data_IF_239276885763
#
_entry.id   IF_239276885763
#
_cell.length_a   1.000
_cell.length_b   1.000
_cell.length_c   1.000
_cell.angle_alpha   90.00
_cell.angle_beta   90.00
_cell.angle_gamma   90.00
#
_symmetry.space_group_name_H-M   'P 1'
#
loop_
_entity.id
_entity.type
_entity.pdbx_description
1 polymer ?
#
# COMPACT_ATOMS: atom_id res chain seq x y z
N UNK A 1 16.56 -1.60 -30.64
CA UNK A 1 16.90 -1.18 -29.05
C UNK A 1 15.81 -0.17 -28.86
N UNK A 2 15.08 -0.70 -27.55
CA UNK A 2 13.91 0.25 -27.35
C UNK A 2 14.89 1.78 -26.75
N UNK A 3 13.62 2.65 -27.57
CA UNK A 3 14.24 4.26 -27.16
C UNK A 3 14.21 3.84 -25.50
N UNK A 4 15.15 4.47 -24.66
CA UNK A 4 15.28 4.57 -22.96
C UNK A 4 15.10 6.86 -23.35
N UNK A 5 14.29 6.59 -22.04
CA UNK A 5 13.46 7.84 -21.99
C UNK A 5 14.35 8.02 -20.02
N UNK A 6 14.04 9.22 -19.56
CA UNK A 6 14.69 9.10 -17.82
C UNK A 6 13.66 10.37 -17.79
N UNK A 7 12.65 9.97 -16.19
CA UNK A 7 11.75 10.98 -15.89
C UNK A 7 12.76 12.09 -15.34
N UNK A 8 12.36 13.67 -15.83
CA UNK A 8 12.87 14.96 -15.62
C UNK A 8 12.55 15.03 -14.17
N UNK A 9 10.79 15.36 -13.94
CA UNK A 9 10.99 16.29 -12.56
C UNK A 9 11.18 15.24 -11.68
N UNK A 10 11.03 15.76 -10.24
CA UNK A 10 10.72 15.10 -9.09
C UNK A 10 9.19 13.20 -9.27
N UNK A 11 8.65 13.89 -10.04
CA UNK A 11 7.52 13.22 -9.82
C UNK A 11 6.77 13.25 -10.86
N UNK A 12 5.97 12.08 -11.84
CA UNK A 12 5.65 11.84 -12.90
C UNK A 12 4.51 10.94 -12.87
N UNK A 13 3.19 11.39 -13.70
CA UNK A 13 1.94 10.58 -13.54
C UNK A 13 1.95 9.82 -14.72
N UNK A 14 2.17 8.27 -14.84
CA UNK A 14 2.23 6.93 -15.45
C UNK A 14 0.29 7.30 -15.77
N UNK A 15 0.01 7.02 -16.91
CA UNK A 15 -1.65 6.89 -17.35
C UNK A 15 -2.25 5.62 -18.19
N UNK A 16 -3.51 5.35 -17.59
CA UNK A 16 -3.86 4.07 -18.25
C UNK A 16 -4.36 4.57 -19.95
N UNK A 17 -4.65 5.94 -19.98
CA UNK A 17 -4.96 6.94 -21.02
C UNK A 17 -3.97 8.14 -21.49
N UNK A 18 -3.75 8.65 -22.78
CA UNK A 18 -3.60 10.04 -22.60
C UNK A 18 -3.87 11.21 -22.22
N UNK A 19 -4.70 10.89 -20.90
CA UNK A 19 -5.49 12.12 -20.75
C UNK A 19 -5.59 12.97 -19.44
N UNK A 20 -5.37 14.33 -18.76
CA UNK A 20 -5.03 14.47 -17.40
C UNK A 20 -6.22 14.38 -16.64
N UNK A 21 -6.76 13.22 -16.66
CA UNK A 21 -7.85 13.74 -15.74
C UNK A 21 -7.53 12.18 -14.32
N UNK A 22 -7.95 12.58 -13.11
CA UNK A 22 -7.15 11.86 -12.04
C UNK A 22 -7.56 9.84 -11.85
N UNK A 23 -8.51 10.12 -12.47
CA UNK A 23 -8.54 8.94 -13.09
C UNK A 23 -8.17 7.41 -13.64
N UNK A 24 -7.09 8.49 -14.33
CA UNK A 24 -6.76 7.40 -15.29
C UNK A 24 -4.92 7.41 -15.36
N UNK A 25 -4.33 8.08 -13.68
CA UNK A 25 -3.46 7.94 -13.04
C UNK A 25 -3.50 6.25 -12.62
N UNK A 26 -2.31 5.79 -13.25
CA UNK A 26 -1.69 4.19 -12.71
C UNK A 26 -0.78 4.18 -11.77
N UNK A 27 0.21 5.19 -11.71
CA UNK A 27 1.67 5.34 -10.94
C UNK A 27 2.13 6.37 -10.90
N UNK A 28 3.27 6.60 -9.99
CA UNK A 28 3.53 8.17 -10.61
C UNK A 28 5.52 7.80 -10.24
N UNK A 29 5.70 8.20 -11.02
CA UNK A 29 7.53 7.48 -11.62
C UNK A 29 8.19 8.86 -10.96
N UNK A 30 9.21 8.04 -10.19
CA UNK A 30 10.08 9.36 -9.48
C UNK A 30 10.99 9.97 -10.38
N UNK A 31 11.87 11.09 -10.31
CA UNK A 31 12.45 11.55 -11.13
C UNK A 31 14.07 10.51 -10.73
N UNK A 32 14.70 10.52 -12.28
CA UNK A 32 15.36 9.78 -12.85
C UNK A 32 14.99 8.16 -13.22
N UNK A 33 14.19 7.54 -12.94
CA UNK A 33 13.84 6.63 -13.13
C UNK A 33 13.64 6.36 -14.62
N UNK A 34 14.43 5.53 -14.91
CA UNK A 34 14.37 4.71 -16.82
C UNK A 34 12.91 4.57 -17.00
N UNK A 35 12.46 4.73 -18.08
CA UNK A 35 11.28 3.96 -19.33
C UNK A 35 11.79 3.42 -20.33
N UNK A 36 11.09 2.49 -20.88
CA UNK A 36 11.51 2.32 -22.54
C UNK A 36 10.15 2.65 -23.47
N UNK A 37 10.38 3.09 -24.30
CA UNK A 37 9.24 3.72 -25.37
C UNK A 37 8.64 2.23 -25.97
N UNK A 38 7.43 2.34 -25.67
CA UNK A 38 6.93 1.15 -26.56
C UNK A 38 5.74 2.11 -28.02
N UNK A 39 5.80 0.98 -28.73
CA UNK A 39 4.61 1.54 -29.80
C UNK A 39 3.64 1.91 -29.08
N UNK A 40 2.90 3.21 -29.98
CA UNK A 40 1.86 4.13 -29.36
C UNK A 40 1.02 3.88 -30.47
N UNK A 41 -0.70 2.88 -29.82
CA UNK A 41 -1.70 3.38 -30.51
C UNK A 41 -1.96 4.12 -31.44
N UNK A 42 -2.53 3.88 -32.72
CA UNK A 42 -2.99 4.99 -33.98
C UNK A 42 -4.06 5.81 -33.27
N UNK A 43 -3.82 7.09 -33.06
CA UNK A 43 -4.63 8.02 -32.89
C UNK A 43 -4.10 8.62 -31.33
N UNK A 44 -3.50 7.95 -30.61
CA UNK A 44 -1.98 8.58 -29.38
C UNK A 44 -2.04 9.70 -29.75
N UNK A 45 -2.44 11.14 -29.15
CA UNK A 45 -2.87 12.44 -29.22
C UNK A 45 -0.90 12.96 -28.70
N UNK A 46 -0.82 13.83 -30.18
CA UNK A 46 0.46 14.44 -29.99
C UNK A 46 0.84 15.45 -28.47
N UNK A 47 2.11 15.18 -28.14
CA UNK A 47 3.09 15.25 -26.74
C UNK A 47 2.65 13.90 -25.96
N UNK A 48 2.30 12.60 -26.44
CA UNK A 48 2.06 11.59 -25.35
C UNK A 48 2.94 10.46 -26.26
N UNK A 49 3.89 9.62 -24.83
CA UNK A 49 4.43 8.70 -25.20
C UNK A 49 3.58 7.58 -24.78
N UNK A 50 3.98 6.23 -25.19
CA UNK A 50 3.58 4.93 -24.61
C UNK A 50 5.18 4.25 -23.62
N UNK A 51 4.64 4.04 -22.78
CA UNK A 51 6.02 3.33 -21.90
C UNK A 51 5.84 2.57 -20.85
N UNK A 52 6.93 1.70 -20.77
CA UNK A 52 7.04 0.64 -19.57
C UNK A 52 8.32 1.21 -18.85
N UNK A 53 7.39 1.17 -17.66
CA UNK A 53 8.21 1.51 -16.38
C UNK A 53 8.67 0.44 -15.14
N UNK A 54 9.22 -0.23 -14.63
CA UNK A 54 9.29 -1.20 -13.52
C UNK A 54 8.81 -0.65 -11.95
N UNK A 55 7.92 -0.63 -11.45
CA UNK A 55 7.63 -0.31 -10.19
C UNK A 55 7.40 -1.25 -9.42
N UNK A 56 8.53 -1.02 -8.22
CA UNK A 56 8.79 -2.73 -7.17
C UNK A 56 8.75 -3.90 -8.12
N UNK A 57 9.29 -4.06 -9.13
CA UNK A 57 8.98 -5.16 -9.37
C UNK A 57 8.35 -5.17 -10.24
N UNK A 58 7.36 -5.00 -10.70
CA UNK A 58 6.46 -5.10 -11.52
C UNK A 58 6.08 -3.47 -12.45
N UNK A 59 6.25 -4.62 -13.88
CA UNK A 59 6.55 -3.84 -15.06
C UNK A 59 5.05 -3.12 -15.26
N UNK A 60 4.89 -1.93 -15.08
CA UNK A 60 3.59 -1.21 -15.70
C UNK A 60 3.60 -0.49 -17.06
N UNK A 61 2.93 -0.42 -18.09
CA UNK A 61 2.67 -0.20 -18.85
C UNK A 61 1.74 1.27 -18.84
N UNK A 62 1.64 2.53 -19.74
CA UNK A 62 0.62 3.40 -19.86
C UNK A 62 1.35 4.46 -20.74
N UNK A 63 0.69 5.81 -20.42
CA UNK A 63 1.00 6.95 -21.31
C UNK A 63 1.69 8.38 -20.27
N UNK A 64 2.94 8.47 -20.71
CA UNK A 64 3.49 9.80 -20.43
C UNK A 64 3.63 11.22 -20.93
N UNK A 65 3.56 12.39 -20.66
CA UNK A 65 3.80 13.17 -21.33
C UNK A 65 5.31 13.40 -22.04
N UNK A 66 5.55 13.78 -23.10
CA UNK A 66 6.65 13.65 -23.80
C UNK A 66 7.78 14.96 -22.80
N UNK A 67 7.20 15.83 -22.85
CA UNK A 67 8.15 16.67 -22.10
C UNK A 67 8.36 16.66 -21.05
N UNK A 68 7.93 15.50 -19.96
CA UNK A 68 8.59 14.88 -18.88
C UNK A 68 9.42 13.97 -18.83
N UNK A 69 9.71 13.78 -20.41
CA UNK A 69 11.13 12.84 -20.76
C UNK A 69 12.31 13.63 -20.85
N UNK A 70 13.40 13.01 -20.68
CA UNK A 70 14.75 13.13 -21.46
C UNK A 70 15.06 12.13 -21.76
N UNK A 71 15.34 11.58 -23.67
CA UNK A 71 15.72 10.67 -24.40
C UNK A 71 17.17 10.02 -23.53
N UNK A 72 17.76 8.87 -23.41
CA UNK A 72 19.16 8.27 -23.48
C UNK A 72 19.31 8.31 -24.58
N UNK A 73 20.87 8.90 -24.92
CA UNK A 73 21.95 8.89 -26.17
C UNK A 73 22.56 7.47 -26.09
N UNK A 74 22.46 6.78 -25.01
CA UNK A 74 23.72 5.86 -24.51
C UNK A 74 22.71 4.85 -23.31
N UNK A 75 22.66 3.63 -23.70
CA UNK A 75 22.08 2.63 -22.12
C UNK A 75 23.19 3.21 -21.40
N UNK A 76 22.79 3.41 -20.22
CA UNK A 76 24.15 3.52 -19.20
C UNK A 76 24.26 2.16 -18.36
N UNK A 77 25.66 2.35 -18.28
CA UNK A 77 26.01 1.32 -17.59
C UNK A 77 24.74 1.60 -16.04
N UNK A 78 24.47 -0.19 -15.96
CA UNK A 78 23.91 -0.53 -15.28
C UNK A 78 24.93 -0.92 -14.04
N UNK A 79 25.07 -0.20 -13.14
CA UNK A 79 25.80 -0.27 -12.06
C UNK A 79 24.79 -1.03 -10.82
N UNK A 80 24.85 -2.23 -10.54
CA UNK A 80 24.46 -2.97 -9.22
C UNK A 80 23.74 -1.46 -8.31
N UNK A 81 22.50 -2.15 -7.75
CA UNK A 81 22.38 -0.95 -6.29
C UNK A 81 23.13 -1.47 -5.32
N UNK A 82 24.25 -0.46 -5.13
CA UNK A 82 24.17 -1.40 -3.63
C UNK A 82 23.66 -1.86 -2.36
N UNK A 83 24.19 -3.51 -2.20
CA UNK A 83 23.64 -4.72 -1.53
C UNK A 83 22.90 -3.68 -0.13
N UNK A 84 21.57 -2.54 0.42
CA UNK A 84 21.96 -2.53 1.62
C UNK A 84 21.40 -3.50 3.01
N UNK A 85 22.16 -3.13 4.34
CA UNK A 85 21.15 -4.50 4.97
C UNK A 85 19.35 -4.25 5.24
N UNK A 86 19.15 -5.58 5.46
CA UNK A 86 17.76 -5.47 5.46
C UNK A 86 17.39 -4.98 7.00
N UNK A 87 16.55 -3.85 7.20
CA UNK A 87 15.90 -2.90 8.51
C UNK A 87 15.30 -4.36 8.96
N UNK A 88 15.46 -4.27 10.42
CA UNK A 88 15.04 -5.35 11.11
C UNK A 88 13.07 -4.56 11.23
N UNK A 89 11.96 -5.63 11.21
CA UNK A 89 11.21 -4.85 12.12
C UNK A 89 11.08 -4.25 13.03
N UNK A 90 10.15 -3.10 12.84
CA UNK A 90 10.19 -2.20 14.80
C UNK A 90 8.82 -2.91 15.62
N UNK A 91 8.83 -3.03 15.99
CA UNK A 91 7.90 -3.92 17.24
C UNK A 91 8.01 -2.77 18.87
N UNK A 92 7.60 -2.57 19.43
CA UNK A 92 7.14 -2.37 20.89
C UNK A 92 6.67 -3.15 21.26
N UNK A 93 7.34 -4.05 22.72
CA UNK A 93 6.63 -4.64 23.94
C UNK A 93 5.27 -3.94 24.56
N UNK A 94 4.48 -4.36 24.05
CA UNK A 94 3.30 -3.83 25.54
C UNK A 94 3.13 -4.07 26.60
N UNK A 95 3.24 -3.01 27.34
CA UNK A 95 3.08 -3.28 29.25
C UNK A 95 1.60 -4.06 29.67
N UNK A 96 0.94 -4.76 28.66
CA UNK A 96 -0.19 -5.17 28.79
C UNK A 96 -1.20 -5.91 27.68
N UNK A 97 -2.06 -6.18 28.07
CA UNK A 97 -3.12 -6.98 27.21
C UNK A 97 -4.00 -5.79 26.61
N UNK A 98 -3.65 -5.87 24.93
CA UNK A 98 -3.84 -5.28 23.81
C UNK A 98 -4.99 -5.28 22.98
N UNK A 99 -6.28 -4.89 23.38
CA UNK A 99 -7.65 -5.93 22.73
C UNK A 99 -8.22 -4.93 21.82
N UNK A 100 -9.69 -5.90 21.07
CA UNK A 100 -10.23 -4.64 20.03
C UNK A 100 -11.47 -3.76 20.95
N UNK A 101 -11.20 -4.63 22.20
CA UNK A 101 -12.82 -4.21 22.92
C UNK A 101 -11.83 -2.53 23.51
N UNK A 102 -10.94 -2.30 23.87
CA UNK A 102 -10.42 -1.11 24.22
C UNK A 102 -9.81 -0.12 23.58
N UNK A 103 -9.19 1.13 23.50
CA UNK A 103 -9.01 2.32 22.75
C UNK A 103 -7.55 2.25 23.44
N UNK A 104 -6.86 1.69 24.31
CA UNK A 104 -5.77 2.02 24.50
C UNK A 104 -4.56 1.44 23.56
N UNK A 105 -3.14 1.73 23.61
CA UNK A 105 -1.87 0.58 23.67
C UNK A 105 -2.25 0.76 22.27
N UNK A 106 -2.76 2.11 20.91
CA UNK A 106 -2.69 1.90 19.82
C UNK A 106 -1.49 1.67 19.40
N UNK A 107 0.34 2.27 20.02
CA UNK A 107 1.17 1.98 19.23
C UNK A 107 1.69 0.30 19.29
N UNK A 108 0.83 -0.80 20.27
CA UNK A 108 1.14 -1.71 20.02
C UNK A 108 -0.03 -2.97 19.57
N UNK A 109 0.56 -4.11 18.89
CA UNK A 109 -0.46 -4.97 18.32
C UNK A 109 -1.08 -5.80 19.34
N UNK A 110 -2.24 -6.55 18.74
CA UNK A 110 -2.89 -7.00 19.49
C UNK A 110 -2.29 -8.15 20.14
N UNK A 111 -2.42 -8.48 21.29
CA UNK A 111 -1.87 -10.04 21.85
C UNK A 111 -3.23 -10.50 22.46
N UNK A 112 -3.99 -10.55 22.14
CA UNK A 112 -5.32 -11.65 22.65
C UNK A 112 -5.20 -13.14 22.23
N UNK A 113 -5.56 -13.67 23.80
CA UNK A 113 -4.67 -15.23 23.51
C UNK A 113 -5.82 -15.92 22.53
N UNK A 114 -7.06 -15.13 22.13
CA UNK A 114 -7.90 -15.45 21.36
C UNK A 114 -8.25 -15.19 19.72
N UNK A 115 -7.04 -14.17 19.33
CA UNK A 115 -7.06 -13.43 18.15
C UNK A 115 -6.91 -14.70 17.35
N UNK A 116 -7.68 -14.96 16.03
CA UNK A 116 -7.50 -16.00 15.00
C UNK A 116 -5.77 -15.55 14.52
N UNK A 117 -5.75 -16.06 13.41
CA UNK A 117 -4.72 -15.63 12.37
C UNK A 117 -4.78 -16.47 10.82
N UNK A 118 -3.89 -16.19 10.09
CA UNK A 118 -3.91 -16.93 8.83
C UNK A 118 -2.57 -17.88 9.00
N UNK A 119 -3.14 -19.04 9.04
CA UNK A 119 -2.25 -20.17 9.75
C UNK A 119 -2.28 -21.23 8.78
N UNK A 120 -3.62 -21.63 7.92
CA UNK A 120 -3.71 -22.48 6.91
C UNK A 120 -3.23 -22.24 5.77
N UNK A 121 -2.28 -23.86 5.47
CA UNK A 121 -1.41 -24.46 4.78
C UNK A 121 -1.82 -23.80 3.12
N UNK A 122 -3.24 -24.29 2.84
CA UNK A 122 -4.03 -24.45 1.86
C UNK A 122 -4.61 -22.81 1.35
N UNK A 123 -4.64 -22.31 0.42
CA UNK A 123 -4.92 -21.30 -0.28
C UNK A 123 -6.61 -20.96 -0.08
N UNK A 124 -7.50 -21.80 -0.34
CA UNK A 124 -8.52 -21.76 0.32
C UNK A 124 -8.88 -21.48 1.80
N UNK A 125 -8.49 -22.56 2.49
CA UNK A 125 -8.50 -21.74 3.99
C UNK A 125 -7.72 -20.43 4.46
N UNK A 126 -6.64 -20.39 3.95
CA UNK A 126 -6.17 -18.79 3.81
C UNK A 126 -7.53 -17.77 3.74
N UNK A 127 -8.04 -17.62 2.61
CA UNK A 127 -9.32 -16.69 2.68
C UNK A 127 -9.70 -16.65 3.92
N UNK A 128 -10.05 -17.84 4.10
CA UNK A 128 -11.20 -18.48 5.32
C UNK A 128 -10.61 -17.79 6.63
N UNK A 129 -9.28 -17.86 6.74
CA UNK A 129 -8.62 -16.97 8.00
C UNK A 129 -8.53 -15.74 7.86
N UNK A 130 -8.79 -15.19 6.46
CA UNK A 130 -8.59 -13.42 6.72
C UNK A 130 -10.13 -12.79 6.89
N UNK A 131 -10.74 -13.90 6.21
CA UNK A 131 -12.34 -13.82 6.62
C UNK A 131 -12.90 -13.86 8.66
N UNK A 132 -12.09 -14.97 9.12
CA UNK A 132 -11.88 -15.06 10.66
C UNK A 132 -11.60 -13.08 11.14
N UNK A 133 -10.59 -13.50 10.88
CA UNK A 133 -9.87 -12.01 11.09
C UNK A 133 -10.89 -10.92 10.73
N UNK A 134 -11.46 -10.23 9.66
CA UNK A 134 -12.61 -9.48 9.55
C UNK A 134 -13.41 -9.70 10.74
N UNK A 135 -13.93 -10.73 10.90
CA UNK A 135 -14.88 -11.25 11.82
C UNK A 135 -14.48 -10.79 13.74
N UNK A 136 -13.21 -10.87 13.25
CA UNK A 136 -12.99 -11.18 15.18
C UNK A 136 -12.28 -9.15 15.23
N UNK A 137 -12.04 -8.90 14.50
CA UNK A 137 -12.02 -7.19 14.16
C UNK A 137 -13.00 -6.58 14.59
N UNK A 138 -14.08 -6.65 13.86
CA UNK A 138 -15.25 -6.40 14.40
C UNK A 138 -15.36 -4.89 14.47
N UNK A 139 -14.89 -4.62 12.92
CA UNK A 139 -14.37 -3.07 12.89
C UNK A 139 -15.72 -1.92 13.09
N UNK A 140 -16.78 -2.33 12.51
CA UNK A 140 -18.13 -1.90 12.19
C UNK A 140 -18.77 -1.44 14.08
N UNK A 141 -18.09 -2.23 14.77
CA UNK A 141 -18.79 -2.06 16.42
C UNK A 141 -17.44 -2.13 17.57
N UNK A 142 -16.25 -2.26 17.06
CA UNK A 142 -15.13 -2.66 18.29
C UNK A 142 -14.80 -1.29 18.71
N UNK A 143 -14.66 -1.08 20.08
CA UNK A 143 -14.05 -0.07 20.48
C UNK A 143 -12.66 0.58 20.10
N UNK A 144 -11.68 -0.10 19.96
CA UNK A 144 -10.78 0.08 19.26
C UNK A 144 -10.54 1.45 17.97
N UNK A 145 -12.13 0.71 17.14
CA UNK A 145 -11.86 1.11 15.70
C UNK A 145 -12.76 2.27 15.80
N UNK A 146 -13.29 2.46 16.32
CA UNK A 146 -14.63 3.61 16.75
C UNK A 146 -13.86 5.04 16.53
N UNK A 147 -14.84 5.97 15.47
CA UNK A 147 -14.51 6.71 15.10
C UNK A 147 -14.24 7.80 15.99
N UNK A 148 -14.08 9.16 16.56
CA UNK A 148 -14.39 10.22 17.03
C UNK A 148 -15.00 11.61 15.97
N UNK A 149 -15.45 12.62 16.25
CA UNK A 149 -16.04 13.57 15.42
C UNK A 149 -14.56 13.99 14.79
N UNK A 150 -13.42 13.70 14.75
CA UNK A 150 -12.13 14.53 14.14
C UNK A 150 -10.95 13.46 14.20
N UNK A 151 -11.30 12.07 14.02
CA UNK A 151 -10.03 11.33 14.19
C UNK A 151 -11.04 10.09 13.01
N UNK A 152 -10.08 9.44 12.13
CA UNK A 152 -10.32 7.87 12.29
C UNK A 152 -9.00 6.90 12.18
N UNK A 153 -9.21 5.52 12.80
CA UNK A 153 -8.32 4.84 13.13
C UNK A 153 -8.36 3.95 11.64
N UNK A 154 -8.21 4.06 10.86
CA UNK A 154 -7.64 3.28 9.55
C UNK A 154 -6.65 2.31 10.08
N UNK A 155 -5.27 3.17 10.19
CA UNK A 155 -4.05 2.86 10.47
C UNK A 155 -3.91 1.61 11.45
N UNK A 156 -4.80 1.70 12.33
CA UNK A 156 -4.52 0.77 13.33
C UNK A 156 -5.30 -0.17 13.22
N UNK A 157 -6.81 0.08 12.89
CA UNK A 157 -7.59 -1.06 11.77
C UNK A 157 -6.44 -2.21 11.15
N UNK A 158 -6.00 -1.56 9.86
CA UNK A 158 -5.05 -2.57 8.88
C UNK A 158 -4.13 -2.88 9.33
N UNK A 159 -3.40 -1.92 10.01
CA UNK A 159 -2.45 -2.56 10.93
C UNK A 159 -2.58 -4.37 11.78
N UNK A 160 -3.98 -3.82 12.79
CA UNK A 160 -4.47 -5.02 13.17
C UNK A 160 -4.48 -6.55 12.46
N UNK A 161 -5.41 -5.79 11.02
CA UNK A 161 -5.32 -6.80 10.07
C UNK A 161 -4.63 -7.78 9.68
N UNK A 162 -3.49 -6.86 9.17
CA UNK A 162 -2.10 -7.24 8.79
C UNK A 162 -1.34 -8.52 9.85
N UNK A 163 -1.02 -7.83 11.26
CA UNK A 163 -0.49 -8.28 12.50
C UNK A 163 -1.23 -9.75 12.55
N UNK A 164 -2.66 -9.74 12.24
CA UNK A 164 -3.34 -11.10 12.48
C UNK A 164 -3.25 -12.22 11.08
N UNK A 165 -2.66 -11.10 10.00
CA UNK A 165 -2.35 -12.03 9.04
C UNK A 165 -0.96 -12.77 8.86
N UNK A 166 -0.26 -12.39 9.95
CA UNK A 166 1.21 -13.03 9.87
C UNK A 166 1.65 -12.08 8.98
N UNK A 167 1.26 -10.57 8.84
CA UNK A 167 2.20 -10.16 8.06
C UNK A 167 2.49 -8.51 8.20
N UNK A 168 3.82 -8.20 8.15
CA UNK A 168 4.30 -7.10 8.66
C UNK A 168 3.86 -5.73 7.74
N UNK A 169 3.41 -4.62 8.57
CA UNK A 169 3.27 -3.45 8.04
C UNK A 169 2.93 -2.44 10.12
N UNK A 170 3.61 -1.49 9.41
CA UNK A 170 4.80 -0.92 11.33
C UNK A 170 3.32 -0.36 11.54
N UNK A 171 2.95 -0.21 13.09
CA UNK A 171 2.74 0.74 13.76
C UNK A 171 3.56 2.02 14.22
N UNK A 172 4.68 1.47 14.63
CA UNK A 172 5.77 2.15 14.57
C UNK A 172 6.82 1.90 14.13
N UNK A 173 8.13 3.11 13.46
CA UNK A 173 9.20 2.88 12.74
C UNK A 173 10.16 3.33 13.26
N UNK A 174 11.00 3.10 12.70
CA UNK A 174 12.69 3.92 12.96
C UNK A 174 12.83 5.02 12.49
N UNK A 175 13.32 5.86 13.27
CA UNK A 175 13.82 7.38 13.26
C UNK A 175 14.52 7.70 12.52
N UNK A 176 14.91 8.44 11.81
CA UNK A 176 16.05 8.75 11.10
C UNK A 176 17.09 8.87 11.70
N UNK A 177 17.45 8.91 12.18
CA UNK A 177 18.78 8.65 13.73
C UNK A 177 19.01 7.10 13.96
N UNK A 178 17.83 6.10 13.76
CA UNK A 178 18.15 4.62 14.19
C UNK A 178 18.04 3.86 13.13
N UNK A 179 17.61 4.45 11.84
CA UNK A 179 17.88 4.13 10.20
C UNK A 179 19.24 4.08 10.20
N UNK A 180 19.96 5.51 10.34
CA UNK A 180 21.76 5.39 9.95
C UNK A 180 22.60 4.30 11.18
N UNK A 181 21.89 4.14 12.19
CA UNK A 181 22.75 3.19 12.88
C UNK A 181 22.53 1.83 12.52
N UNK A 182 21.26 1.46 11.95
CA UNK A 182 20.60 0.42 11.97
C UNK A 182 21.53 -0.04 10.63
N UNK A 183 21.75 0.46 9.64
CA UNK A 183 22.40 0.68 8.51
C UNK A 183 23.71 0.50 8.82
N UNK A 184 24.52 0.75 9.68
CA UNK A 184 25.67 0.45 10.33
C UNK A 184 25.88 -1.01 11.06
N UNK A 185 24.72 -1.40 11.12
CA UNK A 185 24.75 -2.91 11.50
C UNK A 185 25.02 -2.62 13.10
N UNK A 186 24.66 -1.30 13.53
CA UNK A 186 24.31 -1.30 15.08
C UNK A 186 23.02 -2.06 15.74
N UNK A 187 23.04 -2.69 17.24
CA UNK A 187 22.42 -3.26 17.41
C UNK A 187 21.50 -2.37 18.24
N UNK A 188 19.98 -2.33 17.51
CA UNK A 188 18.96 -0.87 18.67
C UNK A 188 17.97 -1.71 19.16
N UNK A 189 17.30 -1.14 20.08
CA UNK A 189 15.49 -1.69 20.70
C UNK A 189 14.80 -0.60 19.96
N UNK A 190 13.81 -1.08 20.08
CA UNK A 190 12.62 -0.16 19.83
C UNK A 190 12.19 0.58 20.91
N UNK A 191 11.95 2.14 21.10
CA UNK A 191 11.56 2.83 22.12
C UNK A 191 10.74 3.82 21.67
N UNK A 192 9.89 4.06 22.60
CA UNK A 192 8.97 4.96 21.94
C UNK A 192 9.70 6.29 22.07
N UNK A 193 9.52 7.46 20.88
CA UNK A 193 9.54 8.67 20.87
C UNK A 193 11.02 8.84 21.12
N UNK A 194 11.84 7.72 21.11
CA UNK A 194 13.33 7.84 20.93
C UNK A 194 13.22 7.24 20.22
N UNK A 195 13.88 5.87 19.42
CA UNK A 195 14.40 5.14 17.97
C UNK A 195 13.18 4.96 17.46
N UNK A 196 12.18 4.76 17.49
CA UNK A 196 10.44 4.37 16.73
C UNK A 196 9.59 5.54 16.56
N UNK A 197 8.82 5.67 15.68
CA UNK A 197 7.94 7.20 15.83
C UNK A 197 6.46 6.12 15.33
N UNK A 198 5.02 6.81 15.53
CA UNK A 198 3.95 5.98 15.42
C UNK A 198 3.72 6.56 13.81
N UNK A 199 3.20 5.73 12.94
CA UNK A 199 3.15 6.43 11.49
C UNK A 199 1.61 6.06 11.33
N UNK A 200 1.40 7.48 10.78
CA UNK A 200 -0.15 7.79 10.18
C UNK A 200 0.00 7.13 9.03
N UNK A 201 -1.05 7.52 8.59
CA UNK A 201 -1.68 6.88 6.99
C UNK A 201 -0.71 7.47 5.80
N UNK A 202 -0.28 8.85 5.78
CA UNK A 202 0.79 9.46 5.04
C UNK A 202 2.39 9.20 4.83
N UNK A 203 2.78 8.61 6.28
CA UNK A 203 3.76 7.72 6.29
C UNK A 203 3.70 6.02 6.11
N UNK A 204 2.79 5.86 6.54
CA UNK A 204 2.71 4.27 5.92
C UNK A 204 2.56 4.22 4.11
N UNK A 205 2.10 5.08 3.55
CA UNK A 205 2.47 5.30 2.09
C UNK A 205 3.23 5.10 1.69
N UNK A 206 4.01 6.06 2.04
CA UNK A 206 6.05 6.21 2.10
C UNK A 206 6.74 4.75 2.43
N UNK A 207 6.52 4.32 3.24
CA UNK A 207 6.93 3.06 3.89
C UNK A 207 6.83 1.71 3.10
N UNK A 208 5.54 1.77 2.56
CA UNK A 208 4.75 0.78 1.50
C UNK A 208 5.83 1.16 0.05
N UNK A 209 5.86 2.70 -0.12
CA UNK A 209 6.86 2.43 -1.49
C UNK A 209 8.04 2.69 -1.25
N UNK A 210 8.79 2.51 -0.12
CA UNK A 210 10.35 2.48 0.10
C UNK A 210 10.50 1.41 0.64
N UNK A 211 9.96 0.59 2.22
CA UNK A 211 10.48 -0.29 2.72
C UNK A 211 9.51 -1.40 1.99
N UNK A 212 8.57 -1.27 1.69
CA UNK A 212 7.15 -2.40 1.34
C UNK A 212 8.02 -3.61 0.34
N UNK A 213 8.70 -3.38 -0.28
CA UNK A 213 9.50 -4.65 -1.15
C UNK A 213 10.28 -5.53 -0.40
N UNK A 214 11.21 -4.97 1.18
CA UNK A 214 12.33 -5.34 1.53
C UNK A 214 11.31 -6.13 2.88
N UNK A 215 9.86 -5.92 2.94
CA UNK A 215 9.24 -6.55 3.61
C UNK A 215 7.79 -7.48 3.42
N UNK A 216 8.15 -7.82 1.93
CA UNK A 216 7.35 -9.17 1.41
C UNK A 216 6.24 -8.25 0.54
N UNK A 217 6.03 -6.91 0.31
CA UNK A 217 4.85 -5.93 0.09
C UNK A 217 5.28 -6.20 -1.81
N UNK A 218 4.37 -6.25 -2.82
CA UNK A 218 4.66 -5.92 -3.96
C UNK A 218 3.58 -4.84 -4.45
N UNK A 219 3.81 -3.69 -5.77
CA UNK A 219 2.61 -2.68 -5.94
C UNK A 219 2.05 -3.52 -6.87
N UNK A 220 0.58 -3.27 -7.38
CA UNK A 220 -0.29 -3.42 -8.74
C UNK A 220 -1.03 -2.27 -9.22
N UNK A 221 -1.32 -2.15 -10.48
CA UNK A 221 -1.93 -1.35 -11.07
C UNK A 221 -3.22 -1.74 -11.31
N UNK A 222 -3.49 -3.14 -10.81
CA UNK A 222 -5.08 -3.76 -11.82
C UNK A 222 -5.77 -4.19 -10.14
N UNK A 223 -6.89 -3.58 -10.26
CA UNK A 223 -8.02 -3.86 -9.12
C UNK A 223 -8.35 -5.24 -9.45
N UNK A 224 -8.33 -5.90 -10.73
CA UNK A 224 -8.56 -7.26 -10.80
C UNK A 224 -7.71 -8.07 -9.82
N UNK A 225 -6.44 -8.09 -10.33
CA UNK A 225 -5.73 -8.49 -9.80
C UNK A 225 -5.00 -8.59 -8.09
N UNK A 226 -5.46 -7.37 -8.10
CA UNK A 226 -5.64 -7.10 -6.09
C UNK A 226 -6.35 -8.07 -5.60
N UNK A 227 -7.97 -8.03 -5.87
CA UNK A 227 -9.25 -8.62 -5.69
C UNK A 227 -8.82 -10.30 -6.12
N UNK A 228 -7.97 -10.38 -6.78
CA UNK A 228 -7.95 -11.95 -7.31
C UNK A 228 -6.74 -12.67 -5.83
N UNK A 229 -6.16 -12.09 -6.19
CA UNK A 229 -4.83 -12.39 -4.56
C UNK A 229 -5.75 -12.07 -3.45
N UNK A 230 -6.72 -10.83 -3.07
CA UNK A 230 -6.91 -11.07 -1.88
C UNK A 230 -8.29 -12.51 -1.64
N UNK A 231 -8.36 -13.26 -2.82
CA UNK A 231 -9.02 -14.20 -2.60
C UNK A 231 -8.64 -15.05 -2.94
N UNK A 232 -7.53 -15.23 -3.24
CA UNK A 232 -6.14 -16.81 -3.07
C UNK A 232 -5.67 -16.33 -1.33
N UNK A 233 -6.20 -15.39 -0.35
CA UNK A 233 -5.69 -15.56 0.69
C UNK A 233 -4.90 -14.38 0.84
N UNK A 234 -4.23 -14.02 -0.13
CA UNK A 234 -3.11 -12.74 -0.18
C UNK A 234 -3.90 -11.83 0.55
N UNK A 235 -2.69 -10.86 1.77
CA UNK A 235 -2.87 -9.70 2.10
C UNK A 235 -2.94 -8.45 1.29
N UNK A 236 -4.01 -7.75 0.76
CA UNK A 236 -4.07 -6.98 0.12
C UNK A 236 -4.52 -5.13 0.80
N UNK A 237 -3.80 -4.26 0.46
CA UNK A 237 -4.21 -3.03 0.26
C UNK A 237 -4.52 -1.89 -0.62
N UNK A 238 -5.27 -1.18 -0.12
CA UNK A 238 -5.38 -0.02 -0.89
C UNK A 238 -5.09 1.50 -0.24
N UNK A 239 -3.85 2.58 -0.46
CA UNK A 239 -3.45 3.29 0.42
C UNK A 239 -2.94 4.58 -0.26
N UNK A 240 -3.45 5.99 0.19
CA UNK A 240 -3.47 6.71 -0.05
C UNK A 240 -2.86 8.12 0.93
N UNK A 241 -1.82 9.04 0.29
CA UNK A 241 -1.48 10.03 0.79
C UNK A 241 -2.47 11.43 0.74
N UNK A 242 -2.14 12.80 2.02
CA UNK A 242 -3.04 13.62 1.38
C UNK A 242 -2.25 15.00 0.71
N UNK A 243 -3.21 15.45 -0.10
CA UNK A 243 -2.62 16.83 -0.79
C UNK A 243 -2.11 17.45 0.77
N UNK A 244 -2.94 17.88 1.49
CA UNK A 244 -2.72 18.35 3.16
C UNK A 244 -2.09 17.72 3.96
N UNK A 245 -0.63 17.15 4.13
CA UNK A 245 0.19 16.59 4.75
C UNK A 245 -0.38 16.13 6.32
N UNK A 246 -0.82 17.76 7.07
CA UNK A 246 -1.93 17.69 8.07
C UNK A 246 -2.93 16.57 8.60
N UNK A 247 -3.45 16.72 7.10
CA UNK A 247 -4.60 16.06 7.37
C UNK A 247 -4.19 14.18 6.86
N UNK A 248 -5.33 13.21 7.64
CA UNK A 248 -5.08 11.92 7.57
C UNK A 248 -4.90 11.54 5.79
N UNK A 249 -4.41 10.86 5.41
CA UNK A 249 -4.34 10.04 4.67
C UNK A 249 -5.62 8.88 4.89
N UNK A 250 -5.78 7.51 4.06
CA UNK A 250 -6.65 6.91 4.29
C UNK A 250 -5.91 5.24 3.80
N UNK A 251 -5.96 4.26 4.30
CA UNK A 251 -5.74 2.68 4.23
C UNK A 251 -6.87 1.86 4.47
N UNK A 252 -7.47 0.81 3.90
CA UNK A 252 -8.05 -0.23 3.46
C UNK A 252 -7.76 -1.48 3.48
N UNK A 253 -7.94 -2.52 4.13
CA UNK A 253 -7.55 -4.19 3.82
C UNK A 253 -8.90 -4.12 2.33
N UNK A 254 -8.41 -5.13 1.64
CA UNK A 254 -8.98 -5.50 0.35
C UNK A 254 -8.97 -6.98 0.98
N UNK A 255 -10.43 -7.12 1.26
CA UNK A 255 -10.92 -9.04 2.11
C UNK A 255 -11.45 -9.67 1.03
N UNK A 256 -11.10 -11.15 1.49
CA UNK A 256 -11.77 -11.93 0.08
C UNK A 256 -13.46 -12.11 0.13
N UNK A 257 -13.66 -12.38 -1.43
CA UNK A 257 -15.08 -12.51 -1.81
C UNK A 257 -16.04 -13.29 -0.46
N UNK A 258 -17.14 -13.32 -0.49
CA UNK A 258 -17.82 -14.17 -0.24
C UNK A 258 -19.56 -14.67 -0.72
N UNK A 259 -19.94 -15.55 -0.11
CA UNK A 259 -21.28 -15.28 -1.52
C UNK A 259 -22.22 -14.50 -1.24
N UNK A 260 -22.52 -13.94 -0.25
CA UNK A 260 -22.80 -12.53 0.23
C UNK A 260 -22.28 -11.00 -0.40
N UNK A 261 -21.06 -10.67 0.07
CA UNK A 261 -20.18 -9.69 -0.46
C UNK A 261 -19.28 -10.03 -1.34
N UNK A 262 -18.98 -9.22 -2.33
CA UNK A 262 -18.59 -9.30 -4.04
C UNK A 262 -17.75 -7.89 -4.24
N UNK A 263 -16.66 -8.27 -4.58
CA UNK A 263 -16.12 -6.63 -5.33
C UNK A 263 -17.30 -6.19 -6.81
N UNK A 264 -17.48 -5.34 -7.16
CA UNK A 264 -17.82 -4.52 -8.30
C UNK A 264 -17.34 -5.07 -9.12
N UNK A 265 -18.27 -5.26 -10.34
CA UNK A 265 -17.66 -5.48 -12.15
C UNK A 265 -18.00 -4.72 -12.87
N UNK A 266 -17.21 -4.76 -14.21
CA UNK A 266 -17.73 -4.51 -15.27
C UNK A 266 -17.47 -5.66 -16.44
N UNK A 267 -18.11 -6.38 -16.63
CA UNK A 267 -17.67 -7.26 -17.33
C UNK A 267 -17.07 -8.51 -16.08
N UNK A 268 -15.05 -9.06 -16.29
CA UNK A 268 -14.82 -9.50 -15.48
C UNK A 268 -13.55 -8.68 -15.20
N UNK A 269 -14.06 -7.38 -15.16
CA UNK A 269 -12.91 -6.45 -14.72
C UNK A 269 -13.40 -5.60 -13.27
N UNK A 270 -12.94 -5.41 -12.34
CA UNK A 270 -13.07 -5.36 -11.26
C UNK A 270 -12.70 -3.85 -11.30
N UNK A 271 -13.87 -3.02 -10.37
CA UNK A 271 -14.24 -1.51 -10.88
C UNK A 271 -13.99 -0.90 -9.19
N UNK A 272 -14.66 -2.11 -8.28
CA UNK A 272 -14.72 -1.44 -7.19
C UNK A 272 -14.08 -3.06 -6.37
N UNK A 273 -12.36 -3.05 -5.66
CA UNK A 273 -12.30 -4.38 -4.70
C UNK A 273 -13.28 -4.16 -3.37
N UNK A 274 -14.05 -5.22 -2.87
CA UNK A 274 -14.16 -5.55 -1.81
C UNK A 274 -13.29 -4.79 -0.33
N UNK A 275 -13.91 -4.36 0.14
CA UNK A 275 -13.20 -3.69 1.12
C UNK A 275 -13.50 -3.84 2.79
N UNK A 276 -12.75 -3.50 3.37
CA UNK A 276 -13.02 -4.03 4.83
C UNK A 276 -12.15 -2.33 5.55
N UNK A 277 -12.94 -1.42 6.34
CA UNK A 277 -12.88 -0.45 6.55
C UNK A 277 -12.34 0.60 7.52
N UNK A 278 -12.14 0.88 9.05
CA UNK A 278 -11.83 2.05 10.01
C UNK A 278 -11.80 3.42 9.43
N UNK A 279 -12.91 3.52 8.46
CA UNK A 279 -12.85 5.17 8.54
C UNK A 279 -13.76 6.27 8.09
N UNK A 280 -14.69 7.42 7.68
CA UNK A 280 -15.60 7.47 8.11
C UNK A 280 -16.86 7.01 8.33
N UNK A 281 -16.98 5.95 7.86
CA UNK A 281 -18.19 5.00 7.83
C UNK A 281 -17.07 3.71 8.13
N UNK A 282 -17.12 2.44 9.29
CA UNK A 282 -16.81 1.65 9.68
C UNK A 282 -17.84 0.71 8.68
N UNK A 283 -16.95 -0.15 8.12
CA UNK A 283 -17.81 -1.32 7.41
C UNK A 283 -16.39 -2.98 7.16
N UNK A 284 -17.10 -4.39 7.74
CA UNK A 284 -16.44 -4.83 7.49
C UNK A 284 -16.74 -5.43 5.70
N UNK A 285 -17.62 -5.18 5.11
CA UNK A 285 -17.99 -5.96 3.86
C UNK A 285 -18.01 -4.84 3.03
N UNK A 286 -17.79 -3.77 2.24
CA UNK A 286 -18.05 -3.01 1.17
C UNK A 286 -17.08 -2.45 0.24
N UNK A 287 -17.32 -1.58 -0.15
CA UNK A 287 -16.87 -1.08 -1.12
C UNK A 287 -17.07 0.67 -2.21
N UNK A 288 -16.31 1.43 -2.02
CA UNK A 288 -15.97 2.47 -3.22
C UNK A 288 -14.41 2.84 -3.47
N UNK A 289 -14.94 3.80 -5.03
CA UNK A 289 -13.50 4.47 -5.32
C UNK A 289 -13.42 5.67 -4.65
N UNK A 290 -12.54 5.95 -3.94
CA UNK A 290 -12.23 6.87 -2.65
C UNK A 290 -11.02 7.63 -3.72
N UNK A 291 -10.02 6.77 -3.58
CA UNK A 291 -8.44 7.37 -3.43
C UNK A 291 -7.87 8.23 -5.07
N UNK A 292 -9.58 8.22 -5.89
CA UNK A 292 -9.12 9.35 -7.03
C UNK A 292 -9.93 11.00 -6.58
N UNK A 293 -10.77 11.08 -5.34
CA UNK A 293 -10.49 11.77 -4.56
C UNK A 293 -9.76 13.06 -4.41
N UNK A 294 -10.17 14.51 -5.10
CA UNK A 294 -9.02 15.38 -5.09
C UNK A 294 -8.12 15.71 -4.37
N UNK A 295 -8.71 15.34 -2.61
CA UNK A 295 -8.13 15.49 -1.44
C UNK A 295 -6.71 15.30 -1.27
N UNK A 296 -6.40 13.49 -2.20
CA UNK A 296 -5.46 12.86 -2.48
C UNK A 296 -4.44 13.21 -3.31
N UNK A 297 -3.20 13.41 -2.99
CA UNK A 297 -2.14 13.49 -4.28
C UNK A 297 -1.49 12.39 -4.42
N UNK A 298 -1.99 11.52 -4.02
CA UNK A 298 -0.93 9.71 -4.90
C UNK A 298 -1.85 8.92 -3.93
N UNK A 299 -1.77 7.41 -4.27
CA UNK A 299 -2.88 6.23 -3.95
C UNK A 299 -1.92 5.20 -4.71
N UNK A 300 -1.95 3.64 -4.50
CA UNK A 300 -1.35 2.42 -4.95
C UNK A 300 -2.41 1.20 -4.00
N UNK A 301 -2.04 0.43 -4.87
CA UNK A 301 -2.62 -0.80 -4.29
C UNK A 301 -1.62 -1.99 -4.29
N UNK A 302 -1.28 -2.93 -3.03
CA UNK A 302 -0.31 -3.17 -2.52
C UNK A 302 -0.83 -5.07 -1.77
N UNK A 303 0.10 -5.99 -2.30
CA UNK A 303 -0.33 -7.57 -2.25
C UNK A 303 1.06 -7.72 -1.58
N UNK A 304 0.51 -9.14 -0.67
CA UNK A 304 1.46 -9.75 0.15
C UNK A 304 1.19 -10.91 0.30
N UNK A 305 1.79 -12.01 0.17
CA UNK A 305 1.77 -13.50 -0.38
C UNK A 305 1.28 -14.20 1.25
#
# INVERSE_FOLDING_TARGET
MATQYQIIPLEANLRSQPKLVPSTVLVQLKQGQQVDELPAPKGTPAGWRRVRAEVQGTPVEGFIKSFLLKKLDQAPVITPPAVLPTLPEAHLTPPGAVRVTNRDWWAYSLNDPKQPGRTSAAIADRAQDLGQIVAYLHVDSAARYRRTSTATYCNIYVHDYCHLAGVYLPRVWWQAKALVQLLQRQPLKARYGTTVVEYNVNALYNWLEEFGPDFGWRRTTSLTDLQQAANLGQVCLIAAQRTNLNAAGHIVAVVPETDTHKASRKGNAVTTPLQSQAGATNFRYGGRVWWTGTQFRRFGFWIHA
#
